data_IF_606562459110
#
_entry.id   IF_606562459110
#
_cell.length_a   1.000
_cell.length_b   1.000
_cell.length_c   1.000
_cell.angle_alpha   90.00
_cell.angle_beta   90.00
_cell.angle_gamma   90.00
#
_symmetry.space_group_name_H-M   'P 1'
#
loop_
_entity.id
_entity.type
_entity.pdbx_description
1 polymer ?
#
# COMPACT_ATOMS: atom_id res chain seq x y z
N UNK A 1 17.62 38.40 21.74
CA UNK A 1 17.40 36.98 20.82
C UNK A 1 18.38 35.79 21.66
N UNK A 2 17.38 34.79 21.60
CA UNK A 2 18.18 33.36 22.72
C UNK A 2 18.19 32.50 21.06
N UNK A 3 19.69 32.13 21.09
CA UNK A 3 19.80 31.73 19.82
C UNK A 3 19.52 29.93 19.92
N UNK A 4 19.16 29.25 19.48
CA UNK A 4 18.55 27.42 19.52
C UNK A 4 19.52 26.91 19.49
N UNK A 5 20.36 26.36 19.74
CA UNK A 5 21.36 25.42 19.86
C UNK A 5 20.84 24.29 18.84
N UNK A 6 20.89 23.92 17.30
CA UNK A 6 19.90 23.07 16.74
C UNK A 6 21.79 21.70 17.02
N UNK A 7 21.32 21.10 18.01
CA UNK A 7 22.04 19.84 17.88
C UNK A 7 21.63 19.11 16.68
N UNK A 8 22.37 18.93 15.83
CA UNK A 8 22.54 17.77 14.46
C UNK A 8 22.78 16.43 14.91
N UNK A 9 22.14 15.63 15.27
CA UNK A 9 22.42 14.14 16.02
C UNK A 9 21.85 13.41 15.46
N UNK A 10 21.96 12.50 14.14
CA UNK A 10 21.33 11.37 13.32
C UNK A 10 20.57 11.19 12.56
N UNK A 11 20.36 10.76 11.58
CA UNK A 11 19.29 10.70 10.86
C UNK A 11 18.46 10.19 10.26
N UNK A 12 17.41 9.64 11.61
CA UNK A 12 16.13 9.15 11.48
C UNK A 12 15.59 10.11 12.55
N UNK A 13 14.65 11.30 11.26
CA UNK A 13 13.98 12.49 11.88
C UNK A 13 12.58 11.68 11.96
N UNK A 14 12.85 10.92 13.04
CA UNK A 14 11.30 10.55 13.61
C UNK A 14 10.14 11.59 13.90
N UNK A 15 9.52 12.19 12.47
CA UNK A 15 8.51 12.84 12.90
C UNK A 15 7.57 12.74 13.32
N UNK A 16 7.38 13.83 14.75
CA UNK A 16 6.47 13.95 15.55
C UNK A 16 5.14 13.38 15.24
N UNK A 17 4.58 11.87 14.86
CA UNK A 17 3.41 11.50 14.27
C UNK A 17 1.90 12.12 15.48
N UNK A 18 1.63 13.02 15.07
CA UNK A 18 0.31 13.67 15.58
C UNK A 18 -0.95 12.62 15.99
N UNK A 19 -1.00 12.26 17.10
CA UNK A 19 -2.10 11.32 17.65
C UNK A 19 -3.15 10.73 17.05
N UNK A 20 -3.66 11.70 16.35
CA UNK A 20 -4.86 11.97 15.73
C UNK A 20 -4.37 11.67 14.33
N UNK A 21 -3.35 11.77 13.65
CA UNK A 21 -2.94 11.26 12.37
C UNK A 21 -2.55 10.07 12.30
N UNK A 22 -2.00 9.34 13.47
CA UNK A 22 -1.59 8.08 13.87
C UNK A 22 -2.90 7.37 13.85
N UNK A 23 -3.68 7.71 14.24
CA UNK A 23 -5.02 6.80 13.96
C UNK A 23 -5.50 6.70 13.04
N UNK A 24 -5.80 7.96 11.98
CA UNK A 24 -6.25 7.42 10.70
C UNK A 24 -5.11 6.56 10.20
N UNK A 25 -4.25 6.86 9.92
CA UNK A 25 -3.13 5.77 9.73
C UNK A 25 -3.40 4.28 9.56
N UNK A 26 -3.54 4.12 11.19
CA UNK A 26 -3.90 2.68 11.36
C UNK A 26 -5.33 2.11 11.07
N UNK A 27 -6.35 3.27 11.10
CA UNK A 27 -7.71 2.96 10.37
C UNK A 27 -7.64 2.44 9.16
N UNK A 28 -6.62 3.42 7.91
CA UNK A 28 -6.58 2.93 6.74
C UNK A 28 -5.81 1.21 6.74
N UNK A 29 -4.90 1.11 7.66
CA UNK A 29 -4.00 0.25 7.22
C UNK A 29 -5.05 -0.99 7.33
N UNK A 30 -6.18 -1.11 8.40
CA UNK A 30 -7.09 -1.96 8.76
C UNK A 30 -7.55 -2.36 7.59
N UNK A 31 -8.53 -1.55 7.83
CA UNK A 31 -9.73 -1.56 6.36
C UNK A 31 -9.18 -2.19 5.26
N UNK A 32 -8.16 -1.92 4.78
CA UNK A 32 -7.14 -2.05 3.69
C UNK A 32 -6.54 -3.76 3.73
N UNK A 33 -6.44 -3.84 5.03
CA UNK A 33 -5.55 -5.81 5.33
C UNK A 33 -7.34 -6.44 5.50
N UNK A 34 -8.47 -5.69 5.98
CA UNK A 34 -9.80 -6.59 6.19
C UNK A 34 -10.03 -6.80 4.59
N UNK A 35 -10.19 -5.80 4.12
CA UNK A 35 -10.73 -5.56 2.65
C UNK A 35 -9.94 -5.31 2.05
N UNK A 36 -9.02 -6.88 1.36
CA UNK A 36 -7.90 -6.49 0.35
C UNK A 36 -8.62 -6.08 -1.27
N UNK A 37 -8.51 -4.98 -1.78
CA UNK A 37 -8.68 -4.53 -3.11
C UNK A 37 -9.46 -3.27 -2.77
N UNK A 38 -10.71 -3.96 -2.08
CA UNK A 38 -12.11 -3.61 -2.19
C UNK A 38 -11.93 -2.16 -0.60
N UNK A 39 -11.00 -2.13 0.44
CA UNK A 39 -11.13 -1.41 1.26
C UNK A 39 -10.28 -0.10 0.94
N UNK A 40 -9.55 -0.13 0.47
CA UNK A 40 -8.72 1.22 -0.30
C UNK A 40 -9.51 1.76 -1.05
N UNK A 41 -10.11 1.44 -1.70
CA UNK A 41 -11.08 1.78 -3.05
C UNK A 41 -12.41 2.88 -1.68
N UNK A 42 -12.90 2.21 -0.97
CA UNK A 42 -13.63 2.72 -0.47
C UNK A 42 -13.87 3.86 0.37
N UNK A 43 -12.54 3.79 0.99
CA UNK A 43 -11.68 5.17 1.99
C UNK A 43 -11.48 5.91 0.76
N UNK A 44 -11.04 5.65 -0.23
CA UNK A 44 -10.73 6.73 -1.44
C UNK A 44 -12.29 7.56 -1.56
N UNK A 45 -13.20 6.67 -2.27
CA UNK A 45 -14.60 7.33 -2.64
C UNK A 45 -15.09 7.85 -1.26
N UNK A 46 -15.07 7.95 -0.21
CA UNK A 46 -15.37 8.03 1.11
C UNK A 46 -15.10 9.83 1.62
N UNK A 47 -14.50 10.21 0.76
CA UNK A 47 -13.23 11.77 0.43
C UNK A 47 -13.23 11.69 1.77
N UNK A 48 -13.02 11.33 2.77
CA UNK A 48 -12.52 11.34 4.34
C UNK A 48 -11.41 12.18 4.32
N UNK A 49 -10.92 13.63 5.12
CA UNK A 49 -10.13 14.63 5.40
C UNK A 49 -8.77 13.70 5.25
N UNK A 50 -7.66 13.14 4.80
CA UNK A 50 -7.00 12.68 4.95
C UNK A 50 -5.62 13.34 5.62
N UNK A 51 -4.85 12.85 6.19
CA UNK A 51 -3.33 13.82 6.51
C UNK A 51 -2.27 13.67 5.34
N UNK A 52 -1.63 14.37 5.17
CA UNK A 52 -0.84 13.75 3.61
C UNK A 52 -0.35 12.85 3.43
N UNK A 53 0.82 12.48 4.72
CA UNK A 53 1.44 11.22 4.91
C UNK A 53 -0.17 10.08 4.56
N UNK A 54 -0.49 10.12 5.12
CA UNK A 54 -1.86 8.81 5.44
C UNK A 54 -2.24 8.58 3.68
N UNK A 55 -2.62 10.02 3.17
CA UNK A 55 -3.01 10.11 1.71
C UNK A 55 -2.17 8.77 0.99
N UNK A 56 -0.33 9.56 1.04
CA UNK A 56 0.46 8.90 0.40
C UNK A 56 0.52 7.51 0.69
N UNK A 57 0.50 7.24 1.94
CA UNK A 57 -0.17 5.60 1.89
C UNK A 57 -1.39 5.08 1.47
N UNK A 58 -2.15 5.68 1.64
CA UNK A 58 -3.85 5.34 0.76
C UNK A 58 -3.55 4.77 -0.82
N UNK A 59 -2.94 5.43 -1.39
CA UNK A 59 -2.63 5.79 -2.59
C UNK A 59 -1.67 4.49 -3.09
N UNK A 60 -0.28 4.33 -2.47
CA UNK A 60 0.39 3.50 -2.46
C UNK A 60 -0.33 2.09 -2.71
N UNK A 61 -1.41 1.85 -1.69
CA UNK A 61 -2.47 0.83 -1.39
C UNK A 61 -2.97 0.77 -2.59
N UNK A 62 -3.72 2.00 -3.20
CA UNK A 62 -4.55 1.73 -3.84
C UNK A 62 -3.82 1.35 -5.40
N UNK A 63 -3.03 1.77 -5.80
CA UNK A 63 -1.69 1.77 -7.04
C UNK A 63 -1.76 -0.46 -6.99
N UNK A 64 -1.10 -0.79 -5.39
CA UNK A 64 -0.75 -2.19 -5.35
C UNK A 64 -2.36 -2.88 -5.48
N UNK A 65 -3.33 -2.08 -5.14
CA UNK A 65 -4.28 -3.36 -5.00
C UNK A 65 -5.12 -3.17 -7.06
N UNK A 66 -4.99 -1.93 -7.45
CA UNK A 66 -5.36 -1.81 -9.15
C UNK A 66 -4.57 -2.90 -9.21
N UNK A 67 -2.75 -2.85 -9.83
CA UNK A 67 -2.06 -3.65 -10.56
C UNK A 67 -2.34 -5.14 -10.25
N UNK A 68 -2.52 -5.41 -9.02
CA UNK A 68 -2.92 -7.05 -8.72
C UNK A 68 -4.04 -7.58 -9.18
N UNK A 69 -5.15 -6.16 -8.87
CA UNK A 69 -6.36 -6.64 -9.69
C UNK A 69 -6.30 -6.61 -11.38
N UNK A 70 -5.32 -6.12 -12.25
CA UNK A 70 -5.09 -6.34 -13.45
C UNK A 70 -4.08 -7.87 -13.96
N UNK A 71 -3.37 -8.26 -13.12
CA UNK A 71 -2.17 -9.41 -12.76
C UNK A 71 -3.60 -10.24 -12.82
N UNK A 72 -4.50 -10.23 -12.10
CA UNK A 72 -5.47 -11.49 -11.60
C UNK A 72 -6.82 -11.33 -13.26
N UNK A 73 -6.90 -10.25 -13.42
CA UNK A 73 -7.42 -10.35 -14.56
C UNK A 73 -7.37 -11.15 -15.57
N UNK A 74 -5.60 -10.86 -16.45
CA UNK A 74 -4.82 -11.60 -17.14
C UNK A 74 -4.94 -13.03 -17.05
N UNK A 75 -4.85 -13.54 -15.75
CA UNK A 75 -4.37 -14.93 -15.33
C UNK A 75 -5.81 -15.75 -14.91
N UNK A 76 -7.04 -14.94 -14.67
CA UNK A 76 -8.09 -15.89 -14.87
C UNK A 76 -8.90 -15.62 -16.59
N UNK A 77 -8.39 -15.01 -17.28
CA UNK A 77 -9.03 -14.81 -18.50
C UNK A 77 -8.16 -16.13 -19.46
N UNK A 78 -6.09 -15.90 -18.94
CA UNK A 78 -5.44 -17.11 -19.39
C UNK A 78 -6.36 -18.43 -18.74
N UNK A 79 -6.43 -18.69 -17.81
CA UNK A 79 -7.31 -19.99 -17.30
C UNK A 79 -7.75 -20.40 -17.65
N UNK A 80 -9.32 -19.72 -18.08
CA UNK A 80 -10.75 -19.59 -18.75
C UNK A 80 -10.92 -20.36 -19.73
N UNK A 81 -9.53 -19.31 -20.56
CA UNK A 81 -9.53 -19.87 -22.07
C UNK A 81 -8.72 -20.91 -22.35
N UNK A 82 -7.59 -21.63 -20.86
CA UNK A 82 -7.16 -22.84 -20.80
C UNK A 82 -8.02 -24.19 -20.75
N UNK A 83 -8.64 -23.92 -19.97
CA UNK A 83 -9.45 -24.65 -19.66
C UNK A 83 -10.52 -25.10 -20.27
N UNK A 84 -11.49 -24.30 -21.13
CA UNK A 84 -12.72 -24.01 -22.18
C UNK A 84 -12.15 -24.37 -23.46
N UNK A 85 -10.65 -24.41 -24.15
CA UNK A 85 -10.05 -24.81 -25.57
C UNK A 85 -9.88 -26.00 -25.06
N UNK A 86 -8.48 -26.38 -24.35
CA UNK A 86 -7.77 -27.43 -24.53
C UNK A 86 -8.32 -28.52 -23.54
N UNK A 87 -9.58 -28.16 -22.55
CA UNK A 87 -10.13 -29.45 -21.62
C UNK A 87 -8.77 -29.39 -20.20
N UNK A 88 -7.37 -28.49 -20.05
CA UNK A 88 -6.82 -29.12 -19.20
C UNK A 88 -6.79 -28.19 -17.77
N UNK A 89 -7.63 -29.52 -17.23
CA UNK A 89 -7.26 -28.78 -16.12
C UNK A 89 -6.32 -28.98 -15.25
N UNK A 90 -5.42 -29.68 -15.54
CA UNK A 90 -3.92 -29.41 -14.14
C UNK A 90 -3.45 -27.95 -14.88
N UNK A 91 -3.55 -27.42 -15.90
CA UNK A 91 -2.96 -26.18 -16.11
C UNK A 91 -3.74 -25.24 -15.31
N UNK A 92 -5.12 -25.52 -15.25
CA UNK A 92 -6.02 -24.18 -14.99
C UNK A 92 -5.46 -24.92 -13.25
N UNK A 93 -5.36 -25.55 -12.50
CA UNK A 93 -5.16 -25.79 -10.94
C UNK A 93 -3.78 -24.98 -10.93
N UNK A 94 -2.77 -25.48 -11.52
CA UNK A 94 -1.75 -24.57 -11.27
C UNK A 94 -1.75 -23.41 -11.33
N UNK A 95 -2.51 -22.54 -12.45
CA UNK A 95 -2.43 -20.57 -12.67
C UNK A 95 -3.54 -20.45 -10.94
N UNK A 96 -4.36 -21.59 -10.43
CA UNK A 96 -5.06 -20.74 -9.54
C UNK A 96 -4.62 -21.15 -8.28
N UNK A 97 -3.47 -22.24 -8.17
CA UNK A 97 -2.64 -21.95 -7.45
C UNK A 97 -1.52 -21.47 -7.38
N UNK A 98 -1.05 -20.82 -8.54
CA UNK A 98 0.43 -19.62 -8.07
C UNK A 98 -0.83 -18.33 -8.21
N UNK A 99 -2.20 -18.23 -8.55
CA UNK A 99 -2.75 -16.71 -8.03
C UNK A 99 -2.56 -16.64 -6.63
N UNK A 100 -3.31 -17.85 -6.01
CA UNK A 100 -3.35 -17.89 -4.29
C UNK A 100 -1.97 -17.78 -4.17
N UNK A 101 -0.95 -18.42 -3.99
CA UNK A 101 0.81 -17.75 -4.30
C UNK A 101 0.77 -16.06 -3.81
N UNK A 102 0.43 -15.90 -5.03
CA UNK A 102 0.97 -14.49 -5.44
C UNK A 102 0.02 -13.46 -4.49
N UNK A 103 -1.16 -14.08 -4.39
CA UNK A 103 -2.28 -13.17 -3.11
C UNK A 103 -1.14 -13.10 -1.38
N UNK A 104 -0.99 -14.65 -1.47
CA UNK A 104 -0.26 -14.68 0.27
C UNK A 104 0.69 -13.62 0.34
N UNK A 105 1.65 -14.10 -0.50
CA UNK A 105 2.71 -13.20 -0.57
C UNK A 105 2.50 -11.76 -0.54
N UNK A 106 1.94 -11.02 -1.76
CA UNK A 106 1.25 -9.95 -1.78
C UNK A 106 0.51 -9.13 -0.28
N UNK A 107 -0.21 -10.53 0.50
CA UNK A 107 -0.48 -9.78 1.47
C UNK A 107 0.57 -9.43 2.93
N UNK A 108 1.38 -10.69 2.91
CA UNK A 108 2.38 -10.18 3.85
C UNK A 108 3.17 -9.35 3.25
N UNK A 109 3.91 -9.03 2.36
CA UNK A 109 4.11 -8.03 1.88
C UNK A 109 3.89 -6.33 2.47
N UNK A 110 2.41 -6.45 2.00
CA UNK A 110 1.92 -5.10 2.77
C UNK A 110 1.51 -5.12 4.17
N UNK A 111 1.55 -6.47 4.85
CA UNK A 111 1.85 -5.96 6.52
C UNK A 111 3.06 -5.85 6.93
N UNK A 112 4.05 -6.07 6.19
CA UNK A 112 5.62 -5.59 6.69
C UNK A 112 5.57 -3.94 6.38
N UNK A 113 5.12 -3.85 5.16
CA UNK A 113 4.86 -2.16 4.95
C UNK A 113 4.05 -1.53 5.79
N UNK A 114 2.77 -2.25 6.09
CA UNK A 114 1.95 -1.63 7.16
C UNK A 114 2.55 -1.28 8.55
N UNK A 115 3.77 -2.16 9.33
CA UNK A 115 4.39 -2.14 10.14
C UNK A 115 5.09 -1.08 10.26
N UNK A 116 6.35 -0.91 8.99
CA UNK A 116 7.03 0.32 8.75
C UNK A 116 6.14 1.26 8.80
N UNK A 117 5.33 1.83 8.19
CA UNK A 117 4.63 3.02 8.15
C UNK A 117 4.26 3.62 9.41
N UNK A 118 3.67 2.12 10.11
CA UNK A 118 3.05 2.56 11.49
C UNK A 118 4.49 3.29 12.02
N UNK A 119 5.55 2.28 12.30
CA UNK A 119 7.01 2.81 12.75
C UNK A 119 7.69 4.20 12.75
N UNK A 120 6.51 4.82 11.50
CA UNK A 120 7.38 5.89 10.92
C UNK A 120 8.16 6.44 9.68
N UNK A 121 8.64 4.83 9.63
CA UNK A 121 9.89 4.48 8.49
C UNK A 121 9.75 4.68 7.62
N UNK A 122 9.20 6.15 7.04
CA UNK A 122 8.62 6.27 5.68
C UNK A 122 10.13 6.81 4.44
N UNK A 123 10.80 5.88 4.09
CA UNK A 123 12.06 6.77 3.44
C UNK A 123 11.28 7.25 2.01
N UNK A 124 10.58 6.97 1.26
CA UNK A 124 10.11 7.31 0.14
C UNK A 124 9.07 8.99 0.21
N UNK A 125 8.68 9.13 1.03
CA UNK A 125 7.80 10.26 1.71
C UNK A 125 8.48 11.41 1.46
N UNK A 126 10.26 11.06 2.64
CA UNK A 126 10.80 12.51 2.39
C UNK A 126 11.81 12.88 1.30
N UNK A 127 11.72 11.59 0.27
CA UNK A 127 12.09 12.34 -0.86
C UNK A 127 11.46 12.75 -1.83
N UNK A 128 9.60 12.25 -2.00
CA UNK A 128 9.06 12.85 -2.96
C UNK A 128 8.56 14.27 -2.55
N UNK A 129 8.44 14.42 -1.72
CA UNK A 129 8.20 15.66 -0.12
C UNK A 129 9.13 16.89 -0.96
N UNK A 130 10.20 16.19 -0.85
CA UNK A 130 11.91 17.52 -1.77
C UNK A 130 11.43 17.49 -2.76
N UNK A 131 10.96 16.74 -3.83
CA UNK A 131 10.78 16.23 -5.20
C UNK A 131 10.05 17.47 -5.02
N UNK A 132 8.51 17.39 -4.72
CA UNK A 132 7.51 18.55 -5.01
C UNK A 132 7.44 19.69 -3.87
N UNK A 133 9.21 19.95 -3.42
CA UNK A 133 8.99 21.35 -2.32
C UNK A 133 10.39 22.72 -3.53
N UNK A 134 10.68 21.74 -4.69
CA UNK A 134 11.45 22.37 -5.99
C UNK A 134 10.45 23.17 -7.01
N UNK A 135 9.23 22.44 -6.51
CA UNK A 135 8.33 22.88 -7.86
C UNK A 135 7.44 24.23 -7.27
N UNK A 136 7.83 24.84 -6.11
CA UNK A 136 7.41 26.05 -5.26
C UNK A 136 7.99 27.06 -4.81
#
# INVERSE_FOLDING_TARGET
MKKKNIKIKDNEIIEKVDEKEAFKTKLVLIISMLIPFFGPYIIYFSRISLPKRTKFILVQILNKSFTMSLIYLVLMMVSKNMLLKNGDAKMFENIWTFMFFLFVCSMLIQFIKSIQWLNGKDVKYKYILKLFKEEY
#
